data_IF_847698584860
#
_entry.id   IF_847698584860
#
_cell.length_a   1.000
_cell.length_b   1.000
_cell.length_c   1.000
_cell.angle_alpha   90.00
_cell.angle_beta   90.00
_cell.angle_gamma   90.00
#
_symmetry.space_group_name_H-M   'P 1'
#
loop_
_entity.id
_entity.type
_entity.pdbx_description
1 polymer ?
#
# COMPACT_ATOMS: atom_id res chain seq x y z
N UNK A 1 -1.29 -14.01 1.29
CA UNK A 1 -2.38 -14.40 0.00
C UNK A 1 -4.13 -13.99 0.81
N UNK A 2 -3.99 -14.55 1.98
CA UNK A 2 -5.81 -13.92 2.89
C UNK A 2 -5.88 -12.73 3.18
N UNK A 3 -4.60 -11.61 3.69
CA UNK A 3 -4.47 -10.36 3.83
C UNK A 3 -5.09 -9.05 2.56
N UNK A 4 -4.62 -9.39 1.42
CA UNK A 4 -4.72 -8.59 0.62
C UNK A 4 -6.14 -8.93 -0.14
N UNK A 5 -6.61 -10.43 -0.23
CA UNK A 5 -8.40 -10.52 -0.15
C UNK A 5 -9.20 -8.97 0.79
N UNK A 6 -8.89 -9.57 1.96
CA UNK A 6 -9.04 -8.46 2.77
C UNK A 6 -9.59 -7.21 2.66
N UNK A 7 -8.13 -7.01 2.14
CA UNK A 7 -8.14 -5.10 2.37
C UNK A 7 -9.13 -4.99 0.68
N UNK A 8 -8.49 -5.67 0.14
CA UNK A 8 -9.81 -5.51 -1.46
C UNK A 8 -11.10 -5.70 -1.49
N UNK A 9 -11.35 -6.67 -0.17
CA UNK A 9 -12.80 -7.07 0.02
C UNK A 9 -13.76 -5.56 0.30
N UNK A 10 -12.65 -4.95 1.78
CA UNK A 10 -13.12 -3.86 2.13
C UNK A 10 -13.11 -2.83 1.33
N UNK A 11 -12.23 -2.52 0.92
CA UNK A 11 -12.08 -1.41 -0.55
C UNK A 11 -13.37 -1.67 -1.24
N UNK A 12 -13.96 -2.82 -1.98
CA UNK A 12 -15.09 -3.36 -2.46
C UNK A 12 -16.13 -3.20 -1.80
N UNK A 13 -16.19 -3.26 -0.99
CA UNK A 13 -17.20 -3.15 0.18
C UNK A 13 -18.06 -1.81 0.13
N UNK A 14 -16.79 -0.53 0.78
CA UNK A 14 -17.05 0.58 1.00
C UNK A 14 -17.47 1.30 -0.39
N UNK A 15 -16.73 0.96 -1.29
CA UNK A 15 -17.03 1.59 -2.68
C UNK A 15 -18.69 1.30 -3.14
N UNK A 16 -19.16 -0.04 -2.89
CA UNK A 16 -20.52 -0.04 -3.09
C UNK A 16 -20.99 0.19 -2.25
N UNK A 17 -20.91 0.25 -0.90
CA UNK A 17 -22.12 1.10 -0.22
C UNK A 17 -21.79 2.47 -0.40
N UNK A 18 -20.82 3.41 -0.71
CA UNK A 18 -20.90 4.64 -1.41
C UNK A 18 -21.65 4.62 -2.56
N UNK A 19 -21.45 3.97 -3.44
CA UNK A 19 -22.55 4.00 -4.57
C UNK A 19 -23.88 3.81 -3.95
N UNK A 20 -24.35 2.65 -3.63
CA UNK A 20 -25.29 2.46 -3.39
C UNK A 20 -26.13 3.21 -2.35
N UNK A 21 -25.59 3.98 -1.33
CA UNK A 21 -26.36 5.05 -0.36
C UNK A 21 -26.18 6.34 -0.36
N UNK A 22 -24.70 6.85 -1.09
CA UNK A 22 -24.79 8.28 -2.02
C UNK A 22 -24.96 9.12 -0.45
N UNK A 23 -25.90 10.47 -0.63
CA UNK A 23 -26.51 11.29 0.13
C UNK A 23 -26.42 10.43 1.52
N UNK A 24 -27.39 9.63 1.39
CA UNK A 24 -27.62 8.89 3.33
C UNK A 24 -26.19 8.08 3.42
N UNK A 25 -25.33 8.08 2.94
CA UNK A 25 -24.15 7.06 3.57
C UNK A 25 -23.88 7.57 4.74
N UNK A 26 -24.02 6.55 6.04
CA UNK A 26 -23.49 6.90 7.35
C UNK A 26 -22.20 6.36 7.87
N UNK A 27 -21.24 6.05 7.01
CA UNK A 27 -19.96 6.21 7.35
C UNK A 27 -19.51 6.90 8.02
N UNK A 28 -19.46 7.66 9.37
CA UNK A 28 -18.59 8.30 10.01
C UNK A 28 -17.12 8.62 9.82
N UNK A 29 -16.86 7.39 9.71
CA UNK A 29 -15.05 7.56 9.81
C UNK A 29 -14.71 8.07 8.73
N UNK A 30 -15.25 7.74 6.84
CA UNK A 30 -14.99 8.53 5.72
C UNK A 30 -15.18 9.80 5.91
N UNK A 31 -16.48 10.00 6.03
CA UNK A 31 -17.23 11.46 6.38
C UNK A 31 -16.27 12.05 6.69
N UNK A 32 -16.31 11.99 8.01
CA UNK A 32 -15.08 12.70 8.92
C UNK A 32 -13.44 13.23 8.13
N UNK A 33 -13.29 11.79 7.72
CA UNK A 33 -11.64 12.32 7.04
C UNK A 33 -11.80 13.16 5.68
N UNK A 34 -12.97 12.77 4.43
CA UNK A 34 -13.31 13.85 3.62
C UNK A 34 -13.76 15.26 3.93
N UNK A 35 -14.44 15.37 5.00
CA UNK A 35 -15.18 16.79 5.73
C UNK A 35 -13.64 17.51 6.24
N UNK A 36 -12.25 16.87 6.55
CA UNK A 36 -11.53 17.44 7.27
C UNK A 36 -10.31 17.69 6.18
N UNK A 37 -10.37 17.19 5.07
CA UNK A 37 -10.10 17.63 4.13
C UNK A 37 -10.19 18.77 2.86
N UNK A 38 -11.59 18.38 3.03
CA UNK A 38 -12.01 19.27 1.73
C UNK A 38 -12.35 21.16 2.72
N UNK A 39 -12.90 20.97 3.83
CA UNK A 39 -12.73 22.21 4.65
C UNK A 39 -13.74 22.96 4.16
N UNK A 40 -14.93 22.58 3.62
CA UNK A 40 -15.98 23.50 3.28
C UNK A 40 -16.02 23.98 1.55
N UNK A 41 -14.51 23.78 0.86
CA UNK A 41 -14.25 23.97 -0.63
C UNK A 41 -14.27 22.77 -0.79
N UNK A 42 -14.78 22.19 -1.91
CA UNK A 42 -14.81 20.73 -2.45
C UNK A 42 -13.12 21.00 -3.35
N UNK A 43 -13.48 22.09 -4.42
CA UNK A 43 -11.85 22.24 -5.19
C UNK A 43 -10.68 22.19 -4.56
N UNK A 44 -10.56 23.02 -3.05
CA UNK A 44 -9.02 22.85 -2.39
C UNK A 44 -9.23 21.12 -2.38
N UNK A 45 -10.55 20.67 -1.71
CA UNK A 45 -10.08 19.21 -1.25
C UNK A 45 -9.54 19.05 -1.81
N UNK A 46 -10.00 18.84 -3.31
CA UNK A 46 -9.70 17.67 -4.29
C UNK A 46 -8.22 18.37 -4.48
N UNK A 47 -7.66 19.31 -4.87
CA UNK A 47 -6.45 19.49 -5.28
C UNK A 47 -5.48 18.78 -4.21
N UNK A 48 -5.60 19.65 -2.78
CA UNK A 48 -5.10 18.69 -1.39
C UNK A 48 -5.19 17.39 -1.20
N UNK A 49 -6.02 16.60 -1.75
CA UNK A 49 -6.38 15.09 -2.03
C UNK A 49 -5.38 14.40 -3.26
N UNK A 50 -5.30 15.34 -3.95
CA UNK A 50 -4.84 14.47 -5.71
C UNK A 50 -2.73 14.47 -4.66
N UNK A 51 -2.68 16.38 -4.38
CA UNK A 51 -1.30 15.85 -3.41
C UNK A 51 -0.62 14.84 -2.95
N UNK A 52 -1.92 14.77 -1.63
CA UNK A 52 -1.48 13.58 -0.49
C UNK A 52 -1.09 12.43 -1.38
N UNK A 53 -2.32 12.10 -2.48
CA UNK A 53 -2.48 10.87 -3.11
C UNK A 53 -1.11 10.76 -4.05
N UNK A 54 -0.46 11.81 -4.69
CA UNK A 54 1.44 11.87 -5.39
C UNK A 54 2.02 11.38 -4.56
N UNK A 55 2.13 12.72 -3.12
CA UNK A 55 3.03 12.17 -2.42
C UNK A 55 2.95 10.92 -1.68
N UNK A 56 1.86 10.20 -1.48
CA UNK A 56 2.41 8.53 -0.65
C UNK A 56 2.69 7.99 -2.10
N UNK A 57 2.49 7.85 -2.88
CA UNK A 57 2.91 7.05 -4.49
C UNK A 57 3.93 7.53 -4.81
N UNK A 58 4.72 8.26 -4.99
CA UNK A 58 5.77 9.02 -5.32
C UNK A 58 6.77 8.72 -4.00
N UNK A 59 6.52 9.29 -3.07
CA UNK A 59 7.58 9.15 -2.00
C UNK A 59 7.30 7.91 -1.11
N UNK A 60 6.65 7.77 -0.47
CA UNK A 60 6.62 6.18 -0.04
C UNK A 60 6.33 5.02 -0.42
N UNK A 61 5.40 4.58 -1.53
CA UNK A 61 5.17 3.22 -2.31
C UNK A 61 6.53 3.53 -3.42
N UNK A 62 6.77 4.08 -4.01
CA UNK A 62 8.42 4.13 -5.01
C UNK A 62 9.35 4.05 -3.69
N UNK A 63 9.60 5.21 -2.86
CA UNK A 63 10.81 5.18 -2.20
C UNK A 63 11.25 4.08 -1.33
N UNK A 64 9.70 3.64 -0.61
CA UNK A 64 9.70 1.69 0.94
C UNK A 64 10.58 0.92 -0.82
N UNK A 65 9.73 1.13 -2.02
CA UNK A 65 9.90 -0.56 -2.95
C UNK A 65 11.47 -0.39 -3.57
N UNK A 66 11.83 1.14 -3.53
CA UNK A 66 13.70 1.17 -3.80
C UNK A 66 14.68 0.78 -2.67
N UNK A 67 14.05 1.13 -1.54
CA UNK A 67 15.03 1.06 -0.19
C UNK A 67 14.96 -0.68 -0.02
N UNK A 68 13.69 -1.07 -0.19
CA UNK A 68 14.03 -2.87 0.02
C UNK A 68 14.62 -3.28 -1.47
N UNK A 69 14.46 -2.90 -2.13
CA UNK A 69 14.70 -3.92 -3.79
C UNK A 69 16.25 -3.59 -3.42
N UNK A 70 16.95 -2.30 -3.48
CA UNK A 70 18.71 -2.34 -3.54
C UNK A 70 19.04 -3.28 -1.79
N UNK A 71 18.39 -3.11 -1.08
CA UNK A 71 18.96 -3.55 0.36
C UNK A 71 18.97 -5.31 0.29
N UNK A 72 17.72 -5.64 -0.23
CA UNK A 72 17.26 -7.07 -0.75
C UNK A 72 19.01 -7.46 -1.71
N UNK A 73 18.82 -6.72 -2.71
CA UNK A 73 19.85 -7.26 -3.60
C UNK A 73 21.67 -6.85 -3.20
N UNK A 74 22.14 -6.09 -1.91
CA UNK A 74 22.94 -6.19 -1.85
C UNK A 74 23.39 -7.39 -0.93
N UNK A 75 22.40 -7.99 -0.14
CA UNK A 75 22.32 -9.19 0.39
C UNK A 75 22.72 -9.90 0.20
N UNK A 76 21.94 -10.54 -0.99
CA UNK A 76 21.51 -11.48 -1.98
C UNK A 76 23.17 -11.20 -3.04
N UNK A 77 23.88 -10.35 -3.05
CA UNK A 77 25.06 -10.15 -3.88
C UNK A 77 26.60 -10.69 -3.29
N UNK A 78 26.10 -10.61 -1.74
CA UNK A 78 26.94 -10.67 -0.82
C UNK A 78 26.67 -12.36 -0.21
N UNK A 79 25.98 -13.27 -0.41
CA UNK A 79 26.20 -14.44 -0.01
C UNK A 79 27.08 -15.37 -0.76
N UNK A 80 27.42 -15.13 -1.84
CA UNK A 80 28.47 -16.58 -2.48
C UNK A 80 29.74 -16.20 -1.41
N UNK A 81 30.18 -15.04 -1.16
CA UNK A 81 31.29 -14.62 -0.49
C UNK A 81 31.21 -15.17 1.11
N UNK A 82 29.81 -14.83 1.51
CA UNK A 82 29.56 -15.91 2.88
C UNK A 82 29.55 -16.92 3.22
N UNK A 83 29.22 -17.73 1.90
CA UNK A 83 29.48 -18.87 1.62
C UNK A 83 30.43 -19.75 1.60
N UNK A 84 31.75 -18.70 0.48
CA UNK A 84 32.91 -19.14 0.64
C UNK A 84 33.72 -18.65 1.89
N UNK A 85 33.38 -17.87 2.34
CA UNK A 85 34.08 -17.48 3.71
C UNK A 85 33.80 -18.95 4.63
N UNK A 86 32.96 -19.25 4.66
CA UNK A 86 32.21 -20.38 5.65
C UNK A 86 33.01 -21.71 5.12
N UNK A 87 33.10 -22.04 3.80
CA UNK A 87 33.67 -22.79 3.51
C UNK A 87 35.23 -22.63 3.70
N UNK A 88 36.01 -22.16 3.82
CA UNK A 88 37.09 -21.66 4.13
C UNK A 88 37.80 -22.11 5.68
N UNK A 89 36.74 -21.33 6.47
CA UNK A 89 37.04 -21.66 7.83
C UNK A 89 36.58 -22.84 8.06
N UNK A 90 35.70 -23.75 7.36
CA UNK A 90 35.85 -25.38 8.05
C UNK A 90 36.91 -26.22 7.18
N UNK A 91 37.25 -26.03 6.20
CA UNK A 91 38.46 -26.72 5.78
C UNK A 91 39.91 -25.94 6.29
N UNK A 92 39.89 -24.94 6.90
CA UNK A 92 41.31 -24.59 7.59
C UNK A 92 41.23 -25.10 9.11
N UNK A 93 39.99 -25.98 9.55
CA UNK A 93 39.58 -26.27 10.84
C UNK A 93 39.37 -25.76 11.71
N UNK A 94 38.78 -24.28 11.20
CA UNK A 94 39.00 -23.05 12.59
C UNK A 94 36.96 -23.21 13.25
N UNK A 95 36.29 -23.78 12.46
CA UNK A 95 35.00 -24.14 12.68
C UNK A 95 34.77 -25.65 12.50
N UNK A 96 33.60 -26.20 13.30
CA UNK A 96 33.34 -27.63 13.16
C UNK A 96 32.05 -27.87 12.13
N UNK A 97 32.00 -29.10 11.57
CA UNK A 97 30.89 -29.18 10.55
C UNK A 97 29.37 -28.51 11.24
N UNK A 98 29.01 -29.20 12.63
CA UNK A 98 27.76 -28.67 12.73
C UNK A 98 27.67 -27.08 13.15
N UNK A 99 29.06 -26.06 13.55
CA UNK A 99 29.15 -25.09 13.25
C UNK A 99 28.93 -24.14 11.79
N UNK A 100 29.44 -24.78 10.60
CA UNK A 100 29.48 -24.52 9.15
C UNK A 100 28.07 -24.79 8.69
N UNK A 101 27.54 -25.88 9.00
CA UNK A 101 26.44 -26.29 9.04
C UNK A 101 24.41 -25.17 9.91
N UNK A 102 25.11 -24.50 10.69
CA UNK A 102 24.71 -23.99 11.01
C UNK A 102 24.28 -22.40 10.80
N UNK A 103 25.76 -22.26 10.16
CA UNK A 103 26.34 -20.83 9.30
C UNK A 103 25.19 -20.51 8.32
N UNK A 104 25.78 -22.00 7.67
CA UNK A 104 25.11 -22.12 5.88
C UNK A 104 23.41 -21.76 6.51
N UNK A 105 22.70 -22.34 7.02
CA UNK A 105 21.63 -22.26 7.31
C UNK A 105 20.94 -20.89 7.40
N UNK A 106 21.65 -20.56 8.42
CA UNK A 106 21.54 -18.63 8.85
C UNK A 106 21.47 -17.78 7.48
N UNK A 107 22.33 -17.80 6.59
CA UNK A 107 22.73 -17.47 4.96
C UNK A 107 21.82 -17.61 4.84
N UNK A 108 21.10 -19.35 4.20
CA UNK A 108 19.98 -19.36 3.70
C UNK A 108 18.61 -18.50 4.26
N UNK A 109 18.39 -18.61 5.39
CA UNK A 109 17.24 -17.62 6.04
C UNK A 109 17.78 -16.78 5.86
N UNK A 110 18.62 -15.34 5.99
CA UNK A 110 18.68 -14.47 5.29
C UNK A 110 18.03 -14.32 3.71
N UNK A 111 18.35 -15.33 2.70
CA UNK A 111 18.39 -15.17 1.60
C UNK A 111 16.54 -15.13 1.37
N UNK A 112 16.01 -16.32 2.34
CA UNK A 112 14.58 -16.45 1.90
C UNK A 112 13.91 -15.10 2.67
N UNK A 113 14.44 -14.72 3.52
CA UNK A 113 13.65 -13.53 4.03
C UNK A 113 13.95 -11.79 3.17
N UNK A 114 15.10 -11.91 2.58
CA UNK A 114 15.05 -10.78 1.58
C UNK A 114 14.74 -11.18 0.07
N UNK A 115 14.59 -12.08 0.03
CA UNK A 115 13.85 -12.93 -1.11
C UNK A 115 12.65 -12.54 -1.12
N UNK A 116 11.98 -12.68 0.42
CA UNK A 116 10.22 -12.52 0.28
C UNK A 116 10.18 -11.02 0.66
N UNK A 117 10.77 -10.11 1.13
CA UNK A 117 10.92 -8.46 1.24
C UNK A 117 10.66 -7.89 -0.05
N UNK A 118 11.59 -8.56 -1.12
CA UNK A 118 11.35 -8.03 -2.05
C UNK A 118 10.49 -8.17 -3.21
N UNK A 119 9.52 -9.52 -2.53
CA UNK A 119 8.26 -9.99 -3.33
C UNK A 119 7.50 -9.17 -2.50
N UNK A 120 7.37 -8.92 -1.03
CA UNK A 120 6.17 -7.83 -0.34
C UNK A 120 6.11 -6.46 -0.62
N UNK A 121 7.53 -5.65 -1.14
CA UNK A 121 7.49 -4.74 -1.80
C UNK A 121 6.42 -3.96 -3.25
N UNK A 122 6.77 -5.09 -4.09
CA UNK A 122 6.02 -5.33 -5.05
C UNK A 122 4.64 -5.46 -4.95
N UNK A 123 4.57 -6.05 -4.02
CA UNK A 123 3.12 -6.01 -3.74
C UNK A 123 2.36 -5.14 -3.37
N UNK A 124 3.02 -4.29 -1.90
CA UNK A 124 2.61 -2.81 -1.95
C UNK A 124 2.14 -1.89 -3.00
N UNK A 125 2.93 -1.92 -3.82
CA UNK A 125 2.74 -1.27 -5.13
C UNK A 125 1.61 -1.01 -5.86
N UNK A 126 1.84 -2.88 -6.36
CA UNK A 126 -0.23 -3.29 -7.11
C UNK A 126 -1.46 -2.57 -5.58
N UNK A 127 -0.97 -2.87 -4.79
CA UNK A 127 -2.30 -2.34 -3.68
C UNK A 127 -2.46 -0.82 -4.11
N UNK A 128 -1.43 0.16 -4.18
CA UNK A 128 -1.24 1.59 -4.43
C UNK A 128 -1.88 1.73 -5.72
N UNK A 129 -1.71 1.18 -6.48
CA UNK A 129 -2.25 1.52 -7.93
C UNK A 129 -3.76 0.96 -8.02
N UNK A 130 -3.96 0.07 -7.27
CA UNK A 130 -5.81 -0.41 -7.08
C UNK A 130 -6.29 0.18 -6.46
N UNK A 131 -5.67 0.73 -5.56
CA UNK A 131 -6.78 2.07 -4.74
C UNK A 131 -6.50 3.23 -5.90
N UNK A 132 -5.81 3.70 -6.28
CA UNK A 132 -6.09 5.06 -7.39
C UNK A 132 -7.19 4.60 -8.30
N UNK A 133 -7.34 3.45 -8.42
CA UNK A 133 -8.53 2.82 -9.95
C UNK A 133 -9.89 3.11 -8.76
N UNK A 134 -10.23 3.08 -7.78
CA UNK A 134 -11.02 2.54 -7.04
C UNK A 134 -11.32 4.27 -7.05
N UNK A 135 -10.38 5.22 -6.41
CA UNK A 135 -10.73 6.16 -6.45
C UNK A 135 -11.12 7.12 -8.03
N UNK A 136 -11.10 6.54 -8.55
CA UNK A 136 -11.38 6.97 -10.35
C UNK A 136 -12.76 6.72 -9.99
N UNK A 137 -13.23 5.16 -10.03
CA UNK A 137 -14.06 4.34 -9.97
C UNK A 137 -15.41 5.19 -9.10
N UNK A 138 -14.76 5.47 -8.18
CA UNK A 138 -16.20 6.38 -6.84
C UNK A 138 -16.41 7.35 -7.55
N UNK A 139 -15.30 8.28 -8.01
CA UNK A 139 -16.10 9.63 -8.25
C UNK A 139 -16.40 9.60 -9.73
N UNK A 140 -16.77 8.95 -11.16
CA UNK A 140 -17.24 8.71 -12.22
C UNK A 140 -18.30 8.03 -11.76
N UNK A 141 -18.27 7.02 -11.31
CA UNK A 141 -19.26 6.19 -10.97
C UNK A 141 -20.56 6.95 -10.24
N UNK A 142 -19.90 7.62 -8.91
CA UNK A 142 -20.45 8.20 -7.77
C UNK A 142 -21.71 9.20 -8.73
N UNK A 143 -20.52 10.12 -10.02
CA UNK A 143 -21.39 11.02 -10.74
C UNK A 143 -22.44 10.76 -11.58
N UNK A 144 -22.46 9.48 -12.33
CA UNK A 144 -23.57 8.51 -13.51
C UNK A 144 -24.30 7.88 -12.02
N UNK A 145 -24.04 7.54 -10.89
CA UNK A 145 -25.13 6.98 -10.06
C UNK A 145 -26.14 8.23 -9.30
N UNK A 146 -25.53 9.32 -9.01
CA UNK A 146 -26.48 10.54 -8.64
C UNK A 146 -26.85 11.07 -9.60
N UNK A 147 -26.33 11.62 -10.87
CA UNK A 147 -27.26 11.64 -11.53
C UNK A 147 -28.72 10.84 -11.97
N UNK A 148 -28.54 9.70 -12.31
CA UNK A 148 -29.59 8.32 -12.53
C UNK A 148 -30.77 8.50 -11.55
N UNK A 149 -30.36 8.99 -10.26
CA UNK A 149 -31.02 9.25 -9.23
C UNK A 149 -31.80 10.97 -9.28
N UNK A 150 -31.57 11.40 -10.21
CA UNK A 150 -31.84 12.72 -10.24
C UNK A 150 -31.16 13.51 -9.23
N UNK A 151 -30.29 13.49 -8.84
CA UNK A 151 -29.42 14.47 -7.81
C UNK A 151 -28.98 15.88 -8.74
N UNK A 152 -29.26 16.72 -8.29
CA UNK A 152 -28.19 18.03 -8.98
C UNK A 152 -26.90 17.24 -8.98
N UNK A 153 -26.15 18.25 -10.52
CA UNK A 153 -24.72 17.26 -10.87
C UNK A 153 -23.87 17.93 -9.43
N UNK A 154 -24.18 19.33 -9.14
CA UNK A 154 -23.33 20.42 -8.41
C UNK A 154 -23.67 19.31 -7.09
N UNK A 155 -24.76 18.73 -6.61
CA UNK A 155 -24.88 18.10 -5.22
C UNK A 155 -24.53 16.62 -5.14
N UNK A 156 -24.43 15.70 -6.44
CA UNK A 156 -23.84 14.09 -6.83
C UNK A 156 -22.30 14.63 -6.65
N UNK A 157 -21.55 15.60 -7.29
CA UNK A 157 -19.90 15.77 -7.04
C UNK A 157 -19.58 16.16 -5.68
N UNK A 158 -20.45 16.88 -4.84
CA UNK A 158 -19.83 17.48 -3.65
C UNK A 158 -19.93 16.15 -2.73
N UNK A 159 -21.29 15.39 -2.59
CA UNK A 159 -21.01 13.98 -2.02
C UNK A 159 -20.33 13.18 -1.89
N UNK A 160 -19.96 12.60 -3.77
CA UNK A 160 -19.56 11.21 -3.65
C UNK A 160 -17.84 11.94 -3.87
N UNK A 161 -17.60 13.27 -4.04
CA UNK A 161 -16.17 13.71 -3.85
C UNK A 161 -15.12 13.59 -2.38
N UNK A 162 -16.36 13.67 -1.87
CA UNK A 162 -16.06 14.21 0.19
C UNK A 162 -16.06 12.56 0.19
N UNK A 163 -16.58 11.84 -0.07
CA UNK A 163 -16.96 10.01 0.54
C UNK A 163 -15.52 9.68 -0.29
N UNK A 164 -15.23 9.99 -1.69
CA UNK A 164 -14.29 9.29 -2.36
C UNK A 164 -13.22 9.30 -1.81
N UNK A 165 -12.42 10.67 -1.08
CA UNK A 165 -11.43 11.51 -0.27
C UNK A 165 -11.54 10.50 0.81
N UNK A 166 -12.62 11.11 1.32
CA UNK A 166 -12.15 9.97 3.28
C UNK A 166 -11.82 8.40 2.69
N UNK A 167 -12.80 8.13 2.13
CA UNK A 167 -12.40 6.35 1.26
C UNK A 167 -10.80 6.21 1.39
N UNK A 168 -10.33 7.25 0.08
CA UNK A 168 -9.05 6.94 0.17
C UNK A 168 -8.24 7.44 1.18
N UNK A 169 -8.34 7.74 2.05
CA UNK A 169 -7.90 8.18 3.18
C UNK A 169 -7.62 6.66 3.59
N UNK A 170 -8.58 6.85 4.78
CA UNK A 170 -8.55 5.77 4.83
C UNK A 170 -7.85 4.53 4.67
N UNK A 171 -8.16 4.41 3.17
CA UNK A 171 -7.35 3.11 2.93
C UNK A 171 -5.97 3.67 2.56
N UNK A 172 -5.12 4.73 2.87
CA UNK A 172 -3.93 5.13 2.82
C UNK A 172 -3.42 5.12 4.44
N UNK A 173 -3.48 5.02 5.02
CA UNK A 173 -3.60 3.89 6.63
C UNK A 173 -2.76 3.10 6.43
N UNK A 174 -3.48 1.99 6.36
CA UNK A 174 -2.39 0.68 6.31
C UNK A 174 -0.99 0.50 5.57
N UNK A 175 -1.53 0.80 3.97
CA UNK A 175 -0.69 1.02 3.29
C UNK A 175 0.31 2.12 3.21
N UNK A 176 0.05 3.22 4.08
CA UNK A 176 1.95 3.60 4.77
C UNK A 176 2.60 3.09 5.62
N UNK A 177 1.50 2.09 6.31
CA UNK A 177 2.07 1.28 7.56
C UNK A 177 2.79 -0.11 7.08
N UNK A 178 2.22 -0.39 6.17
CA UNK A 178 3.12 -2.08 5.20
C UNK A 178 4.10 -0.99 4.67
N UNK A 179 4.62 -0.11 3.75
CA UNK A 179 5.06 0.59 3.28
C UNK A 179 6.56 0.91 3.85
N UNK A 180 6.34 1.48 5.20
CA UNK A 180 7.08 2.02 6.05
C UNK A 180 7.88 0.66 6.94
N UNK A 181 6.92 -0.53 6.95
CA UNK A 181 7.42 -1.71 7.72
C UNK A 181 8.31 -2.38 6.21
N UNK A 182 7.99 -1.91 5.44
CA UNK A 182 9.17 -3.02 4.22
C UNK A 182 9.84 -2.18 3.84
N UNK A 183 10.16 -1.06 4.36
CA UNK A 183 11.20 0.37 3.50
C UNK A 183 12.58 0.19 4.66
N UNK A 184 11.97 -0.47 5.99
CA UNK A 184 13.20 -0.57 6.76
C UNK A 184 13.67 -1.90 7.54
#
# INVERSE_FOLDING_TARGET
PTRRSSDLAVNMASTKLILLKGLSFDGKLIRTFGDFVVGGNNLIGIIVFIILVVMQFLVITKGSERVAEVGARFTLDAMPGKQMSIDADYNAGLITEDEARSRRRKVQEEADFYGSMDGASKFVKGDAIAGIIIVIVNIIGGLIVGLLRGEALIEAAQTYVILTIGDGLVAQIPALLISVATGM
#
